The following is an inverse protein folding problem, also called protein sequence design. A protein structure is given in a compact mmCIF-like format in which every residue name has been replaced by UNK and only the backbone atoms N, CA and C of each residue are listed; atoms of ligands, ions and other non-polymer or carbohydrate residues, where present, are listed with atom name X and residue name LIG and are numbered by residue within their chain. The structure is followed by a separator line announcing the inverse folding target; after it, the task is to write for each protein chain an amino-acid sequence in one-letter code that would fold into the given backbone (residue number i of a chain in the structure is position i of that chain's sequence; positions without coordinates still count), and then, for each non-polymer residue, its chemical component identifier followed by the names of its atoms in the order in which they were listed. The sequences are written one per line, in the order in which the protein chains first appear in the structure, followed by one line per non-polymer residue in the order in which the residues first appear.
data_IF_461755616285
#
_entry.id   IF_461755616285
#
_cell.length_a   1.000
_cell.length_b   1.000
_cell.length_c   1.000
_cell.angle_alpha   90.00
_cell.angle_beta   90.00
_cell.angle_gamma   90.00
#
_symmetry.space_group_name_H-M   'P 1'
#
loop_
_entity.id
_entity.type
_entity.pdbx_description
1 polymer ?
#
# COMPACT_ATOMS: atom_id res chain seq x y z
N UNK A 1 18.49 6.79 3.22
CA UNK A 1 19.04 6.29 4.43
C UNK A 1 17.77 5.42 4.20
N UNK A 2 16.66 5.24 4.11
CA UNK A 2 15.46 4.13 3.99
C UNK A 2 15.42 3.28 3.78
N UNK A 3 15.32 3.35 2.55
CA UNK A 3 15.51 2.07 1.22
C UNK A 3 17.24 1.06 1.95
N UNK A 4 17.87 1.90 2.30
CA UNK A 4 19.09 0.87 2.64
C UNK A 4 19.16 0.76 3.69
N UNK A 5 18.68 0.84 4.84
CA UNK A 5 18.22 0.24 6.14
C UNK A 5 17.03 -0.82 6.36
N UNK A 6 16.24 -1.09 4.91
CA UNK A 6 15.46 -2.12 4.64
C UNK A 6 15.96 -3.16 4.01
N UNK A 7 16.75 -2.80 3.28
CA UNK A 7 17.96 -4.22 2.24
C UNK A 7 18.63 -4.51 4.01
N UNK A 8 19.11 -3.60 4.50
CA UNK A 8 19.96 -4.35 5.81
C UNK A 8 19.17 -5.11 6.54
N UNK A 9 18.18 -4.81 6.76
CA UNK A 9 17.11 -5.88 7.14
C UNK A 9 16.93 -6.92 7.17
N UNK A 10 16.72 -7.16 5.30
CA UNK A 10 16.47 -8.55 4.69
C UNK A 10 17.90 -8.94 4.18
N UNK A 11 18.87 -8.91 4.37
CA UNK A 11 20.37 -9.35 4.50
C UNK A 11 21.02 -9.80 5.95
N UNK A 12 20.35 -8.97 6.78
CA UNK A 12 20.59 -9.89 8.05
C UNK A 12 20.06 -11.12 8.54
N UNK A 13 18.41 -10.94 8.24
CA UNK A 13 17.15 -12.30 8.10
C UNK A 13 17.97 -13.03 7.00
N UNK A 14 18.04 -13.23 6.11
CA UNK A 14 19.04 -14.19 5.25
C UNK A 14 20.64 -14.65 5.65
N UNK A 15 21.01 -13.98 6.50
CA UNK A 15 22.27 -14.55 7.05
C UNK A 15 22.32 -14.92 7.89
N UNK A 16 21.07 -15.20 8.51
CA UNK A 16 20.80 -15.15 9.80
C UNK A 16 20.00 -16.65 9.99
N UNK A 17 19.27 -17.00 8.97
CA UNK A 17 18.31 -18.33 8.68
C UNK A 17 18.21 -18.71 7.04
N UNK A 18 18.26 -19.92 7.06
CA UNK A 18 17.10 -20.26 5.34
C UNK A 18 16.00 -20.48 5.67
N UNK A 19 15.34 -20.32 6.82
CA UNK A 19 14.10 -20.47 6.99
C UNK A 19 13.36 -19.17 7.36
N UNK A 20 12.88 -18.29 6.41
CA UNK A 20 12.24 -17.41 5.98
C UNK A 20 11.23 -16.56 4.79
N UNK A 21 10.23 -15.45 5.64
CA UNK A 21 9.59 -14.92 4.51
C UNK A 21 9.56 -13.50 4.60
N UNK A 22 10.03 -12.80 4.01
CA UNK A 22 9.96 -11.05 3.52
C UNK A 22 9.17 -11.03 3.09
N UNK A 23 8.13 -10.41 3.29
CA UNK A 23 6.93 -9.44 2.61
C UNK A 23 7.50 -7.81 2.46
N UNK A 24 7.64 -7.80 1.04
CA UNK A 24 7.64 -6.17 0.65
C UNK A 24 6.18 -5.95 0.43
N UNK A 25 6.08 -4.65 1.03
CA UNK A 25 4.38 -3.36 0.69
C UNK A 25 4.92 -2.31 0.22
N UNK A 26 4.09 -1.48 -0.15
CA UNK A 26 4.14 -0.17 -0.80
C UNK A 26 2.50 0.29 -0.10
N UNK A 27 2.85 1.63 -0.39
CA UNK A 27 1.55 2.22 0.08
C UNK A 27 0.18 1.96 1.07
N UNK A 28 1.43 1.21 1.93
CA UNK A 28 0.13 0.64 3.48
C UNK A 28 -0.66 1.42 4.31
N UNK A 29 -1.94 1.34 4.06
CA UNK A 29 -2.84 2.15 4.67
C UNK A 29 -4.25 1.60 5.19
N UNK A 30 -4.74 1.98 6.55
CA UNK A 30 -5.32 1.20 7.53
C UNK A 30 -6.91 1.92 8.11
N UNK A 31 -7.85 1.39 8.55
CA UNK A 31 -8.77 1.86 9.44
C UNK A 31 -8.07 2.75 11.13
N UNK A 32 -6.80 2.32 11.53
CA UNK A 32 -6.47 2.30 12.36
C UNK A 32 -4.67 3.55 12.29
N UNK A 33 -4.32 4.17 13.36
CA UNK A 33 -3.48 5.26 13.17
C UNK A 33 -3.71 6.59 12.19
N UNK A 34 -2.26 6.72 11.87
CA UNK A 34 -2.26 7.90 10.46
C UNK A 34 -1.73 7.48 9.53
N UNK A 35 -2.82 7.64 8.17
CA UNK A 35 -1.78 7.03 6.82
C UNK A 35 -3.04 8.13 6.04
N UNK A 36 -2.19 7.85 4.55
CA UNK A 36 -2.61 9.05 3.76
C UNK A 36 -4.44 8.79 3.63
N UNK A 37 -5.22 8.14 3.46
CA UNK A 37 -6.53 7.88 3.14
C UNK A 37 -7.45 8.90 4.14
N UNK A 38 -7.03 8.88 6.04
CA UNK A 38 -7.36 9.60 6.61
C UNK A 38 -6.59 10.73 6.63
N UNK A 39 -5.55 11.47 5.76
CA UNK A 39 -4.99 12.40 6.02
C UNK A 39 -5.82 13.18 4.68
N UNK A 40 -6.34 12.42 3.48
CA UNK A 40 -6.96 13.14 2.52
C UNK A 40 -8.71 13.39 3.28
N UNK A 41 -9.10 11.97 3.77
CA UNK A 41 -10.54 12.44 4.37
C UNK A 41 -10.62 14.08 5.37
N UNK A 42 -10.01 13.62 5.97
CA UNK A 42 -9.21 15.08 7.25
C UNK A 42 -9.28 16.29 6.39
N UNK A 43 -8.58 16.33 5.22
CA UNK A 43 -8.34 17.63 4.22
C UNK A 43 -9.28 17.98 3.34
N UNK A 44 -10.21 17.54 2.85
CA UNK A 44 -11.47 17.13 2.29
C UNK A 44 -11.89 18.13 3.02
N UNK A 45 -12.54 17.68 4.62
CA UNK A 45 -12.99 18.33 5.62
C UNK A 45 -12.88 19.87 5.78
N UNK A 46 -11.02 20.07 5.58
CA UNK A 46 -10.97 21.42 6.18
C UNK A 46 -9.91 22.10 5.53
N UNK A 47 -9.79 22.01 3.98
CA UNK A 47 -9.97 22.87 2.52
C UNK A 47 -10.45 22.79 1.79
N UNK A 48 -10.54 24.07 1.05
CA UNK A 48 -11.25 24.56 0.23
C UNK A 48 -10.90 23.88 -1.32
N UNK A 49 -10.08 23.52 -1.24
CA UNK A 49 -8.93 22.31 -2.42
C UNK A 49 -7.80 21.73 -2.35
N UNK A 50 -7.79 20.37 -2.27
CA UNK A 50 -6.16 19.88 -2.77
C UNK A 50 -5.60 19.97 -4.04
N UNK A 51 -4.23 19.85 -4.38
CA UNK A 51 -3.41 19.56 -5.19
C UNK A 51 -2.92 18.17 -4.56
N UNK A 52 -2.49 17.19 -5.53
CA UNK A 52 -2.30 16.16 -5.15
C UNK A 52 -0.95 15.21 -6.62
N UNK A 53 -0.10 14.67 -6.14
CA UNK A 53 0.70 14.71 -6.69
C UNK A 53 0.43 13.25 -8.02
N UNK A 54 0.50 13.58 -9.23
CA UNK A 54 -0.24 12.51 -10.49
C UNK A 54 0.96 11.73 -10.92
N UNK A 55 2.61 12.32 -11.12
CA UNK A 55 2.90 11.29 -11.62
C UNK A 55 3.64 10.38 -10.98
N UNK A 56 3.64 10.29 -10.05
CA UNK A 56 4.69 9.11 -8.89
C UNK A 56 2.94 7.89 -9.11
N UNK A 57 3.43 6.78 -9.80
CA UNK A 57 2.55 5.26 -9.87
C UNK A 57 3.00 4.52 -8.87
N UNK A 58 2.05 3.80 -8.33
CA UNK A 58 1.94 2.76 -7.30
C UNK A 58 0.90 2.37 -6.88
N UNK A 59 0.57 1.14 -6.02
CA UNK A 59 -0.31 -0.17 -5.55
C UNK A 59 -1.04 0.41 -4.00
N UNK A 60 -1.76 0.64 -3.91
CA UNK A 60 -2.27 1.06 -2.60
C UNK A 60 -2.36 -0.42 -1.82
N UNK A 61 -2.24 -0.52 -0.39
CA UNK A 61 -2.16 -1.77 0.30
C UNK A 61 -3.13 -1.55 0.88
N UNK A 62 -4.22 -2.50 1.62
CA UNK A 62 -5.04 -2.47 2.45
C UNK A 62 -4.23 -3.47 3.55
N UNK A 63 -3.88 -3.01 5.31
CA UNK A 63 -3.21 -3.90 6.17
C UNK A 63 -4.27 -4.83 6.30
N UNK A 64 -5.18 -5.24 6.78
CA UNK A 64 -6.05 -6.16 6.98
C UNK A 64 -5.94 -6.85 5.66
N UNK A 65 -5.84 -6.57 4.00
CA UNK A 65 -5.63 -7.60 3.30
C UNK A 65 -4.40 -8.13 3.58
N UNK A 66 -2.98 -7.41 3.76
CA UNK A 66 -1.90 -8.27 4.26
C UNK A 66 -2.12 -8.59 5.34
N UNK A 67 -2.74 -8.51 6.39
CA UNK A 67 -2.57 -9.48 8.05
C UNK A 67 -3.32 -10.64 7.19
N UNK A 68 -4.52 -10.32 6.62
CA UNK A 68 -5.34 -12.09 5.96
C UNK A 68 -4.16 -12.90 5.06
N UNK A 69 -3.57 -12.26 4.62
CA UNK A 69 -2.61 -13.48 3.75
C UNK A 69 -1.80 -13.82 4.96
N UNK A 70 -1.06 -13.01 5.12
CA UNK A 70 -0.13 -13.40 6.77
C UNK A 70 -0.87 -14.51 7.93
N UNK A 71 -1.75 -14.38 8.07
CA UNK A 71 -2.75 -15.48 8.80
C UNK A 71 -3.13 -16.43 8.20
N UNK A 72 -2.92 -16.41 7.07
CA UNK A 72 -3.44 -18.09 6.11
C UNK A 72 -1.82 -18.48 6.03
N UNK A 73 -1.43 -17.88 5.75
CA UNK A 73 0.32 -18.20 5.58
C UNK A 73 0.77 -18.44 6.81
N UNK A 74 0.55 -18.45 8.15
CA UNK A 74 0.66 -19.00 9.58
C UNK A 74 -0.09 -20.15 9.88
N UNK A 75 -1.03 -20.52 9.37
CA UNK A 75 -1.97 -21.44 9.34
C UNK A 75 -1.79 -22.66 8.34
N UNK A 76 -1.02 -21.97 6.90
CA UNK A 76 -0.70 -22.90 6.25
C UNK A 76 0.47 -24.05 6.67
N UNK A 77 0.53 -25.56 7.23
CA UNK A 77 1.22 -26.28 7.29
C UNK A 77 2.93 -26.53 6.61
N UNK A 78 2.78 -25.81 5.17
CA UNK A 78 3.52 -25.56 4.22
C UNK A 78 4.42 -24.55 4.55
N UNK A 79 4.38 -23.96 4.98
CA UNK A 79 5.17 -22.78 5.69
C UNK A 79 6.87 -22.32 5.18
N UNK A 80 7.28 -24.14 5.72
CA UNK A 80 8.73 -24.32 5.40
C UNK A 80 9.01 -24.35 4.06
N UNK A 81 8.45 -24.74 3.31
CA UNK A 81 8.89 -25.12 1.69
C UNK A 81 9.26 -23.58 1.10
N UNK A 82 8.32 -22.62 1.67
CA UNK A 82 8.00 -21.14 1.26
C UNK A 82 8.76 -20.15 1.41
N UNK A 83 10.45 -20.39 1.51
CA UNK A 83 11.64 -19.60 2.34
C UNK A 83 11.66 -18.18 0.92
N UNK A 84 12.16 -17.12 1.44
CA UNK A 84 12.52 -16.24 1.03
C UNK A 84 11.41 -14.72 0.81
N UNK A 85 11.75 -13.81 -0.58
CA UNK A 85 11.35 -12.77 -0.52
C UNK A 85 10.13 -13.08 -1.59
N UNK A 86 9.25 -11.92 -0.74
CA UNK A 86 7.36 -12.14 -1.97
C UNK A 86 7.43 -10.34 -1.85
N UNK A 87 6.69 -10.26 -2.59
CA UNK A 87 5.77 -8.84 -2.69
C UNK A 87 4.26 -9.13 -2.87
N UNK A 88 3.83 -8.19 -1.88
CA UNK A 88 2.46 -8.37 -1.12
C UNK A 88 1.85 -6.72 -1.65
N UNK A 89 1.02 -6.30 -2.33
CA UNK A 89 0.00 -5.31 -2.47
C UNK A 89 -1.80 -5.43 -3.15
N UNK A 90 -2.11 -4.99 -2.83
CA UNK A 90 -3.25 -4.92 -3.63
C UNK A 90 -3.21 -5.27 -5.29
N UNK A 91 -4.60 -5.31 -6.00
CA UNK A 91 -4.32 -5.55 -7.52
C UNK A 91 -4.35 -4.12 -7.92
N UNK A 92 -4.30 -4.17 -9.37
CA UNK A 92 -4.37 -3.00 -10.00
C UNK A 92 -3.07 -1.85 -9.73
N UNK A 93 -3.72 -0.69 -10.55
CA UNK A 93 -2.65 0.33 -9.97
C UNK A 93 -3.47 1.94 -10.28
N UNK A 94 -2.07 2.61 -9.03
CA UNK A 94 -3.35 3.96 -9.28
C UNK A 94 -2.12 5.29 -9.00
N UNK A 95 -1.97 5.98 -9.36
CA UNK A 95 -1.20 7.98 -8.94
C UNK A 95 -2.37 7.70 -7.53
N UNK A 96 -0.84 8.71 -6.54
CA UNK A 96 -1.35 9.35 -5.27
C UNK A 96 -2.60 10.11 -5.81
N UNK A 97 -2.67 10.92 -7.03
CA UNK A 97 -4.25 11.81 -7.03
C UNK A 97 -5.38 10.64 -7.52
N UNK A 98 -4.85 9.82 -8.23
CA UNK A 98 -6.36 8.56 -8.63
C UNK A 98 -6.63 8.23 -7.24
N UNK A 99 -5.98 7.67 -6.32
CA UNK A 99 -6.16 7.88 -4.45
C UNK A 99 -7.11 8.37 -3.87
N UNK A 100 -6.44 9.67 -4.58
CA UNK A 100 -7.17 10.80 -3.49
C UNK A 100 -8.57 10.65 -3.77
N UNK A 101 -8.38 11.05 -5.09
CA UNK A 101 -10.10 11.25 -6.20
C UNK A 101 -10.72 10.02 -5.26
N UNK A 102 -10.48 8.97 -5.48
CA UNK A 102 -11.09 7.31 -4.97
C UNK A 102 -11.52 7.95 -3.51
N UNK A 103 -11.04 8.08 -2.51
CA UNK A 103 -11.15 8.51 -1.53
C UNK A 103 -12.07 9.44 -1.07
N UNK A 104 -12.20 10.29 -1.77
CA UNK A 104 -13.26 11.77 -2.08
C UNK A 104 -14.30 11.51 -2.54
N UNK A 105 -14.29 10.32 -3.71
CA UNK A 105 -15.43 9.83 -4.20
C UNK A 105 -16.44 8.74 -3.15
N UNK A 106 -15.62 7.64 -2.53
CA UNK A 106 -16.19 6.88 -1.95
C UNK A 106 -16.86 7.09 -0.49
N UNK A 107 -15.95 8.63 0.38
CA UNK A 107 -16.19 9.04 1.17
C UNK A 107 -17.69 9.75 1.19
N UNK A 108 -18.14 10.17 -0.23
CA UNK A 108 -18.96 11.19 -0.52
C UNK A 108 -18.82 12.86 -0.31
N UNK A 109 -17.52 13.18 -0.55
CA UNK A 109 -17.23 14.45 -0.77
C UNK A 109 -16.93 15.08 -1.86
N UNK A 110 -17.00 16.29 -1.82
CA UNK A 110 -16.78 17.33 -2.75
C UNK A 110 -15.67 18.31 -3.29
N UNK A 111 -14.73 18.24 -2.32
CA UNK A 111 -13.86 18.88 -2.47
C UNK A 111 -12.84 19.22 -3.75
N UNK A 112 -12.59 19.68 -4.43
CA UNK A 112 -12.31 19.76 -5.21
C UNK A 112 -10.36 19.37 -5.62
N UNK A 113 -10.16 18.43 -6.08
CA UNK A 113 -8.80 17.71 -6.38
C UNK A 113 -8.46 17.97 -7.35
N UNK A 114 -7.05 18.29 -7.59
CA UNK A 114 -6.52 18.92 -8.93
C UNK A 114 -5.16 18.09 -8.78
N UNK A 115 -4.60 17.37 -9.98
CA UNK A 115 -3.43 16.85 -10.60
C UNK A 115 -2.22 17.64 -10.36
N UNK A 116 -0.95 17.30 -9.66
CA UNK A 116 0.20 18.42 -9.87
C UNK A 116 1.32 17.49 -10.17
N UNK A 117 2.55 17.71 -10.63
CA UNK A 117 3.94 17.21 -10.75
C UNK A 117 4.50 17.07 -9.59
N UNK A 118 5.65 16.02 -9.55
CA UNK A 118 6.19 15.68 -8.44
C UNK A 118 7.19 16.90 -8.21
N UNK A 119 7.94 17.84 -9.11
CA UNK A 119 8.64 18.91 -8.88
C UNK A 119 7.96 20.01 -8.01
N UNK A 120 6.30 19.82 -8.04
CA UNK A 120 5.48 21.11 -7.86
C UNK A 120 5.43 21.14 -6.32
N UNK A 121 5.85 20.04 -5.51
CA UNK A 121 5.58 19.57 -4.47
C UNK A 121 6.93 18.85 -3.72
N UNK A 122 8.26 19.68 -3.72
CA UNK A 122 9.31 19.08 -3.04
C UNK A 122 9.38 18.82 -1.45
N UNK A 123 9.85 17.56 -1.60
CA UNK A 123 9.92 16.89 -0.21
C UNK A 123 11.44 16.34 -0.28
N UNK A 124 11.91 16.29 1.28
CA UNK A 124 13.32 16.02 1.74
C UNK A 124 13.52 15.01 0.82
N UNK A 125 12.89 13.65 0.64
CA UNK A 125 13.27 12.24 0.07
C UNK A 125 12.69 12.20 -1.42
N UNK A 126 13.30 12.17 -2.20
CA UNK A 126 13.01 11.32 -3.30
C UNK A 126 12.41 9.88 -3.96
N UNK A 127 11.32 10.48 -4.36
CA UNK A 127 10.66 9.24 -4.51
C UNK A 127 10.34 8.59 -5.89
N UNK A 128 10.07 7.44 -6.02
CA UNK A 128 10.35 6.60 -7.30
C UNK A 128 9.07 7.10 -8.32
N UNK A 129 8.74 7.31 -9.42
CA UNK A 129 8.15 7.61 -10.47
C UNK A 129 6.94 6.60 -10.28
N UNK A 130 7.99 5.15 -10.12
CA UNK A 130 7.00 3.70 -10.87
C UNK A 130 7.21 2.72 -9.34
N UNK A 131 6.59 2.75 -8.82
CA UNK A 131 7.02 1.23 -7.45
C UNK A 131 5.78 0.34 -7.87
N UNK A 132 5.39 0.27 -8.55
CA UNK A 132 4.43 -1.08 -8.84
C UNK A 132 5.34 -2.72 -8.33
N UNK A 133 4.65 -3.31 -7.70
CA UNK A 133 5.33 -4.67 -7.66
C UNK A 133 4.89 -5.93 -8.41
N UNK A 134 5.87 -6.71 -8.75
CA UNK A 134 4.91 -8.09 -9.46
C UNK A 134 4.25 -9.36 -7.98
N UNK A 135 3.34 -9.53 -8.07
CA UNK A 135 2.58 -10.57 -7.04
C UNK A 135 2.54 -11.72 -7.37
N UNK A 136 3.57 -12.01 -8.59
CA UNK A 136 3.17 -13.71 -9.24
C UNK A 136 3.78 -14.35 -8.35
N UNK A 137 4.65 -14.19 -8.09
CA UNK A 137 5.09 -15.05 -6.78
C UNK A 137 4.65 -15.78 -5.46
N UNK A 138 3.80 -14.24 -5.03
CA UNK A 138 2.54 -14.91 -3.64
C UNK A 138 1.24 -15.49 -4.77
N UNK A 139 1.09 -15.32 -5.84
CA UNK A 139 -0.19 -16.17 -6.19
C UNK A 139 0.35 -17.28 -6.57
N UNK A 140 0.90 -17.70 -7.45
CA UNK A 140 1.51 -19.03 -7.19
C UNK A 140 2.26 -20.28 -6.48
N UNK A 141 2.61 -19.40 -5.16
CA UNK A 141 3.19 -19.68 -4.41
C UNK A 141 2.03 -20.84 -2.98
N UNK A 142 0.84 -19.66 -3.03
CA UNK A 142 0.14 -19.35 -2.09
C UNK A 142 -1.34 -19.63 -2.27
N UNK A 143 -1.29 -19.45 -3.72
CA UNK A 143 -3.24 -19.43 -4.04
C UNK A 143 -3.93 -18.32 -3.76
N UNK A 144 -2.86 -17.26 -3.01
CA UNK A 144 -4.25 -15.94 -2.58
C UNK A 144 -4.25 -15.26 -3.63
N UNK A 145 -5.91 -15.06 -3.29
CA UNK A 145 -6.67 -14.50 -4.22
C UNK A 145 -6.28 -12.83 -3.50
N UNK A 146 -5.82 -11.77 -4.32
CA UNK A 146 -5.49 -10.62 -3.76
C UNK A 146 -6.49 -10.06 -4.30
N UNK A 147 -7.29 -8.67 -3.25
CA UNK A 147 -8.04 -8.11 -3.72
C UNK A 147 -8.09 -6.83 -4.35
N UNK A 148 -8.79 -6.34 -5.23
CA UNK A 148 -8.48 -5.38 -5.97
C UNK A 148 -8.37 -4.25 -5.06
N UNK A 149 -7.11 -2.89 -5.53
CA UNK A 149 -7.02 -2.03 -4.00
C UNK A 149 -8.37 -0.92 -4.00
N UNK A 150 -9.27 -0.77 -4.72
CA UNK A 150 -10.34 0.17 -4.64
C UNK A 150 -11.76 -0.65 -3.72
N UNK A 151 -11.84 -1.78 -4.10
CA UNK A 151 -12.45 -2.76 -3.13
C UNK A 151 -12.18 -3.15 -1.57
N UNK A 152 -11.04 -2.80 -1.79
CA UNK A 152 -10.20 -2.45 -0.52
C UNK A 152 -10.51 -1.36 0.28
N UNK A 153 -10.33 -0.20 -0.67
CA UNK A 153 -10.40 1.18 -0.19
C UNK A 153 -11.80 1.02 0.32
N UNK A 154 -13.01 1.22 -0.19
CA UNK A 154 -14.20 0.87 -0.04
C UNK A 154 -14.58 0.52 1.52
N UNK A 155 -13.66 -0.90 2.30
CA UNK A 155 -14.06 -1.58 3.03
C UNK A 155 -13.76 -1.22 4.45
N UNK A 156 -12.06 -0.12 3.64
CA UNK A 156 -11.55 0.85 4.80
C UNK A 156 -12.27 1.77 5.27
N UNK A 157 -12.56 2.45 3.98
CA UNK A 157 -13.72 3.81 4.08
C UNK A 157 -14.79 3.81 5.83
N UNK A 158 -15.49 2.57 4.97
CA UNK A 158 -16.87 2.19 5.71
C UNK A 158 -16.58 1.87 7.21
N UNK A 159 -15.44 0.65 7.58
CA UNK A 159 -14.85 0.64 8.92
C UNK A 159 -14.54 2.20 9.47
N UNK A 160 -13.57 3.06 8.70
CA UNK A 160 -13.43 4.58 9.65
C UNK A 160 -15.01 5.70 10.03
N UNK A 161 -15.74 5.20 9.28
CA UNK A 161 -17.23 5.75 9.62
C UNK A 161 -17.68 5.40 10.43
N UNK A 162 -17.52 4.11 10.82
CA UNK A 162 -18.55 3.27 12.30
C UNK A 162 -17.58 3.93 13.75
#
# INVERSE_FOLDING_TARGET
VYGASKLAGERAITAATNRFIVIRTSWLYSSFGANFVKTILRLCAEKPLLNIIADQIGTPTYAADLAQFIAQLIMNDNLQAHTGIYHFSNEGVASWYDFAISIRDIAGLETPIFPIETFQYPTPATRPRFSVMNKKKVKDSFGFSIPYWRDSLEVCIKKIKQ
#
